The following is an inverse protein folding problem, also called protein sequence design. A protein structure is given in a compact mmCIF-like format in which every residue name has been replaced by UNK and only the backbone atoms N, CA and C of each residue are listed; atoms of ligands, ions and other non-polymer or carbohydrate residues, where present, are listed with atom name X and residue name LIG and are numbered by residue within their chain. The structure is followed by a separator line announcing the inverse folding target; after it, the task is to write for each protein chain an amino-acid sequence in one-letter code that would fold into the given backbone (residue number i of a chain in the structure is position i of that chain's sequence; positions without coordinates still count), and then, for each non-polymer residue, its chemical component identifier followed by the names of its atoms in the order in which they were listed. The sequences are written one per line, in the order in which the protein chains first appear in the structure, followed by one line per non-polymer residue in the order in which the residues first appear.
data_IF_464912296766
#
_entry.id   IF_464912296766
#
_cell.length_a   1.000
_cell.length_b   1.000
_cell.length_c   1.000
_cell.angle_alpha   90.00
_cell.angle_beta   90.00
_cell.angle_gamma   90.00
#
_symmetry.space_group_name_H-M   'P 1'
#
loop_
_entity.id
_entity.type
_entity.pdbx_description
1 polymer ?
#
# COMPACT_ATOMS: atom_id res chain seq x y z
N UNK A 1 -13.17 -70.75 -34.81
CA UNK A 1 -12.19 -72.04 -34.67
C UNK A 1 -11.16 -71.50 -34.68
N UNK A 2 -9.81 -71.47 -33.29
CA UNK A 2 -8.55 -71.02 -33.70
C UNK A 2 -7.85 -71.91 -33.88
N UNK A 3 -7.21 -71.23 -35.19
CA UNK A 3 -6.18 -71.69 -35.57
C UNK A 3 -4.82 -72.47 -34.72
N UNK A 4 -4.47 -73.39 -34.72
CA UNK A 4 -3.72 -74.40 -33.62
C UNK A 4 -2.05 -73.82 -34.10
N UNK A 5 -1.74 -72.91 -33.69
CA UNK A 5 0.06 -72.89 -34.02
C UNK A 5 0.53 -74.53 -33.78
N UNK A 6 1.20 -74.84 -34.93
CA UNK A 6 2.01 -75.95 -35.13
C UNK A 6 3.67 -75.43 -34.46
N UNK A 7 3.53 -76.18 -33.66
CA UNK A 7 5.31 -76.39 -32.44
C UNK A 7 5.70 -76.62 -33.51
N UNK A 8 6.49 -75.53 -33.89
CA UNK A 8 7.85 -75.23 -34.61
C UNK A 8 9.01 -76.70 -34.45
N UNK A 9 9.32 -77.69 -33.37
CA UNK A 9 9.91 -79.06 -33.35
C UNK A 9 10.22 -79.46 -34.69
N UNK A 10 9.39 -79.49 -35.86
CA UNK A 10 9.21 -80.33 -36.78
C UNK A 10 10.15 -79.68 -37.66
N UNK A 11 11.25 -78.59 -37.53
CA UNK A 11 12.12 -78.24 -38.43
C UNK A 11 13.45 -77.94 -37.71
N UNK A 12 13.91 -78.84 -36.74
CA UNK A 12 15.02 -78.78 -35.75
C UNK A 12 15.90 -79.94 -35.86
N UNK A 13 16.90 -79.35 -36.71
CA UNK A 13 18.23 -80.48 -36.69
C UNK A 13 17.75 -81.36 -35.79
N UNK A 14 18.22 -82.84 -35.54
CA UNK A 14 18.60 -84.15 -34.66
C UNK A 14 19.28 -83.26 -33.36
N UNK A 15 20.25 -82.91 -33.46
CA UNK A 15 21.18 -81.97 -32.54
C UNK A 15 20.34 -81.27 -31.55
N UNK A 16 19.58 -80.12 -32.24
CA UNK A 16 18.97 -78.59 -31.61
C UNK A 16 17.84 -79.53 -30.64
N UNK A 17 17.48 -81.10 -31.15
CA UNK A 17 16.15 -81.27 -30.51
C UNK A 17 16.90 -82.61 -29.15
N UNK A 18 17.95 -83.11 -29.16
CA UNK A 18 18.68 -83.32 -28.71
C UNK A 18 19.14 -82.78 -27.30
N UNK A 19 20.02 -81.11 -27.86
CA UNK A 19 20.28 -80.56 -26.53
C UNK A 19 18.89 -79.92 -26.08
N UNK A 20 17.85 -79.90 -26.56
CA UNK A 20 16.75 -79.42 -25.81
C UNK A 20 16.19 -79.97 -24.72
N UNK A 21 15.95 -81.52 -25.36
CA UNK A 21 16.29 -82.90 -24.44
C UNK A 21 16.80 -82.59 -23.12
N UNK A 22 18.23 -82.78 -23.53
CA UNK A 22 18.74 -82.57 -22.36
C UNK A 22 19.05 -81.35 -21.98
N UNK A 23 18.63 -79.95 -21.88
CA UNK A 23 18.25 -79.41 -21.52
C UNK A 23 17.10 -79.27 -20.84
N UNK A 24 15.53 -79.86 -20.92
CA UNK A 24 14.39 -80.34 -19.96
C UNK A 24 15.05 -80.95 -18.54
N UNK A 25 15.89 -82.17 -19.32
CA UNK A 25 16.38 -83.04 -18.11
C UNK A 25 17.27 -82.59 -17.33
N UNK A 26 18.29 -81.35 -17.23
CA UNK A 26 18.86 -80.62 -16.51
C UNK A 26 18.97 -80.42 -15.03
N UNK A 27 19.31 -80.66 -14.40
CA UNK A 27 19.44 -80.20 -12.78
C UNK A 27 19.40 -78.67 -12.70
N UNK A 28 18.76 -78.23 -11.83
CA UNK A 28 18.95 -76.66 -11.68
C UNK A 28 20.45 -76.12 -10.85
N UNK A 29 21.15 -77.24 -10.34
CA UNK A 29 22.54 -76.99 -10.35
C UNK A 29 23.17 -77.10 -11.48
N UNK A 30 23.00 -78.25 -12.69
CA UNK A 30 23.32 -78.00 -13.81
C UNK A 30 23.12 -76.83 -14.48
N UNK A 31 22.20 -76.27 -14.61
CA UNK A 31 21.19 -75.62 -15.32
C UNK A 31 22.27 -73.75 -14.88
N UNK A 32 22.34 -73.87 -13.69
CA UNK A 32 22.68 -72.74 -13.06
C UNK A 32 24.35 -72.61 -13.52
N UNK A 33 25.64 -73.53 -13.44
CA UNK A 33 26.67 -73.81 -13.88
C UNK A 33 27.20 -73.33 -15.87
N UNK A 34 26.05 -73.51 -16.16
CA UNK A 34 25.50 -73.45 -17.73
C UNK A 34 25.76 -72.39 -17.69
N UNK A 35 24.84 -71.65 -17.17
CA UNK A 35 24.15 -70.10 -17.11
C UNK A 35 25.43 -69.26 -16.78
N UNK A 36 25.88 -69.48 -15.96
CA UNK A 36 27.19 -69.07 -15.40
C UNK A 36 28.07 -68.77 -16.28
N UNK A 37 28.92 -70.00 -16.64
CA UNK A 37 29.26 -70.19 -18.21
C UNK A 37 29.75 -69.55 -19.06
N UNK A 38 27.94 -69.80 -19.33
CA UNK A 38 27.70 -68.63 -21.25
C UNK A 38 27.45 -67.30 -20.39
N UNK A 39 27.56 -66.95 -19.28
CA UNK A 39 27.54 -65.55 -19.14
C UNK A 39 28.91 -65.17 -19.04
N UNK A 40 29.67 -65.71 -18.49
CA UNK A 40 31.72 -65.46 -18.86
C UNK A 40 31.78 -65.04 -19.79
N UNK A 41 31.21 -66.71 -21.32
CA UNK A 41 31.94 -66.32 -22.34
C UNK A 41 31.16 -64.93 -22.73
N UNK A 42 30.12 -64.95 -22.69
CA UNK A 42 29.76 -63.36 -23.02
C UNK A 42 30.29 -61.96 -22.74
N UNK A 43 30.48 -62.27 -21.45
CA UNK A 43 31.52 -60.72 -20.89
C UNK A 43 32.74 -61.20 -21.43
N UNK A 44 33.67 -61.82 -21.11
CA UNK A 44 34.62 -62.51 -22.32
C UNK A 44 34.85 -61.83 -23.97
N UNK A 45 33.72 -62.13 -24.34
CA UNK A 45 33.22 -61.74 -25.78
C UNK A 45 33.12 -59.82 -25.55
N UNK A 46 32.36 -59.50 -24.70
CA UNK A 46 32.06 -57.96 -24.67
C UNK A 46 33.24 -57.20 -24.37
N UNK A 47 34.59 -58.31 -23.42
CA UNK A 47 35.54 -57.19 -22.80
C UNK A 47 36.54 -57.14 -24.19
N UNK A 48 36.41 -57.95 -25.18
CA UNK A 48 36.96 -57.89 -26.35
C UNK A 48 36.62 -57.33 -27.64
N UNK A 49 35.26 -56.77 -27.60
CA UNK A 49 34.74 -55.60 -28.64
C UNK A 49 35.70 -54.81 -28.83
N UNK A 50 35.53 -54.50 -30.02
CA UNK A 50 36.41 -52.92 -30.62
C UNK A 50 35.12 -52.17 -30.42
N UNK A 51 35.30 -50.78 -30.18
CA UNK A 51 34.58 -49.27 -30.27
C UNK A 51 33.26 -49.60 -31.19
N UNK A 52 33.53 -49.91 -32.54
CA UNK A 52 32.70 -50.14 -33.75
C UNK A 52 31.32 -51.35 -33.55
N UNK A 53 32.40 -52.56 -33.11
CA UNK A 53 31.31 -53.43 -32.66
C UNK A 53 30.18 -52.97 -31.45
N UNK A 54 30.94 -52.51 -30.52
CA UNK A 54 30.18 -52.13 -29.32
C UNK A 54 28.84 -51.02 -29.75
N UNK A 55 29.10 -50.17 -30.25
CA UNK A 55 28.38 -49.23 -31.19
C UNK A 55 27.42 -49.41 -31.99
N UNK A 56 27.81 -50.72 -33.03
CA UNK A 56 26.67 -51.23 -33.82
C UNK A 56 25.73 -52.28 -33.22
N UNK A 57 26.51 -52.40 -31.93
CA UNK A 57 25.26 -53.51 -31.12
C UNK A 57 24.48 -52.31 -30.80
N UNK A 58 24.95 -52.22 -30.27
CA UNK A 58 23.84 -50.44 -29.14
C UNK A 58 22.64 -50.42 -30.24
N UNK A 59 23.35 -49.82 -31.50
CA UNK A 59 22.77 -49.62 -32.61
C UNK A 59 21.56 -50.14 -32.47
N UNK A 60 21.81 -51.72 -32.97
CA UNK A 60 20.74 -52.90 -33.47
C UNK A 60 19.86 -53.11 -31.89
N UNK A 61 20.20 -52.69 -30.85
CA UNK A 61 19.30 -52.90 -29.73
C UNK A 61 18.73 -51.76 -29.62
N UNK A 62 19.04 -50.51 -29.77
CA UNK A 62 18.36 -49.59 -29.47
C UNK A 62 17.16 -49.39 -31.05
N UNK A 63 17.44 -50.06 -32.00
CA UNK A 63 16.17 -49.98 -33.25
C UNK A 63 15.34 -51.23 -32.83
N UNK A 64 15.83 -52.45 -32.06
CA UNK A 64 14.91 -53.23 -31.45
C UNK A 64 13.90 -52.89 -30.37
N UNK A 65 14.80 -52.27 -29.59
CA UNK A 65 13.58 -51.67 -28.51
C UNK A 65 12.71 -50.36 -29.19
N UNK A 66 12.96 -49.66 -30.14
CA UNK A 66 12.64 -48.30 -30.81
C UNK A 66 11.60 -49.49 -31.60
N UNK A 67 11.60 -50.42 -32.03
CA UNK A 67 9.96 -51.50 -32.67
C UNK A 67 9.59 -52.30 -31.90
N UNK A 68 9.87 -52.56 -31.07
CA UNK A 68 9.38 -52.92 -29.79
C UNK A 68 8.13 -51.82 -29.28
N UNK A 69 8.71 -50.58 -28.75
CA UNK A 69 7.97 -49.68 -28.39
C UNK A 69 6.79 -48.85 -29.84
N UNK A 70 7.35 -49.07 -30.88
CA UNK A 70 5.97 -48.64 -31.86
C UNK A 70 5.11 -49.33 -31.81
N UNK A 71 5.59 -50.88 -31.30
CA UNK A 71 4.50 -52.01 -31.65
C UNK A 71 3.38 -52.12 -30.53
N UNK A 72 4.06 -51.15 -29.15
CA UNK A 72 3.38 -51.72 -27.75
C UNK A 72 1.59 -51.20 -28.26
N UNK A 73 0.30 -51.84 -27.69
CA UNK A 73 -0.51 -51.62 -27.06
C UNK A 73 -0.41 -50.34 -26.27
N UNK A 74 -1.80 -49.84 -26.00
CA UNK A 74 -1.54 -48.72 -24.53
C UNK A 74 -1.58 -49.64 -23.73
N UNK A 75 -2.63 -50.27 -23.49
CA UNK A 75 -2.47 -51.04 -21.98
C UNK A 75 -0.60 -51.58 -21.60
N UNK A 76 -0.09 -52.24 -22.80
CA UNK A 76 1.23 -52.57 -22.44
C UNK A 76 2.05 -50.96 -22.19
N UNK A 77 2.04 -50.30 -22.84
CA UNK A 77 2.87 -49.04 -22.54
C UNK A 77 2.38 -48.44 -20.92
N UNK A 78 1.15 -48.31 -20.64
CA UNK A 78 0.76 -48.47 -19.63
C UNK A 78 1.33 -49.33 -18.59
N UNK A 79 1.50 -50.35 -18.64
CA UNK A 79 1.64 -51.80 -18.10
C UNK A 79 3.23 -50.98 -17.32
N UNK A 80 3.96 -51.09 -18.40
CA UNK A 80 5.64 -50.38 -18.76
C UNK A 80 5.50 -49.48 -17.96
N UNK A 81 4.98 -48.33 -17.89
CA UNK A 81 5.55 -47.24 -17.12
C UNK A 81 4.75 -47.41 -16.02
N UNK A 82 3.91 -48.05 -15.22
CA UNK A 82 3.85 -48.13 -14.43
C UNK A 82 5.07 -49.13 -13.29
N UNK A 83 5.76 -49.83 -13.72
CA UNK A 83 7.28 -50.78 -13.85
C UNK A 83 8.09 -49.49 -13.27
N UNK A 84 8.54 -48.74 -14.62
CA UNK A 84 9.57 -48.05 -14.64
C UNK A 84 9.18 -46.40 -13.66
N UNK A 85 8.08 -45.85 -13.31
CA UNK A 85 7.63 -45.51 -12.11
C UNK A 85 8.21 -46.20 -11.20
N UNK A 86 7.24 -47.28 -10.57
CA UNK A 86 7.68 -48.42 -9.67
C UNK A 86 9.22 -48.71 -9.09
N UNK A 87 10.15 -48.58 -10.44
CA UNK A 87 11.65 -48.73 -10.73
C UNK A 87 12.12 -47.82 -9.64
N UNK A 88 11.69 -46.65 -10.72
CA UNK A 88 12.16 -44.91 -10.05
C UNK A 88 12.17 -44.43 -8.57
N UNK A 89 10.69 -45.11 -8.00
CA UNK A 89 10.53 -44.50 -6.31
C UNK A 89 11.06 -45.48 -5.90
N UNK A 90 11.30 -46.81 -6.46
CA UNK A 90 12.39 -47.40 -5.07
C UNK A 90 13.82 -46.95 -5.17
N UNK A 91 14.03 -46.81 -6.17
CA UNK A 91 15.25 -46.09 -6.10
C UNK A 91 15.57 -44.54 -5.47
N UNK A 92 14.65 -43.83 -5.46
CA UNK A 92 14.66 -42.65 -5.26
C UNK A 92 14.36 -43.13 -3.59
N UNK A 93 14.00 -44.29 -3.01
CA UNK A 93 13.95 -44.58 -1.59
C UNK A 93 15.06 -44.84 -1.30
N UNK A 94 15.95 -45.47 -1.92
CA UNK A 94 17.24 -46.42 -1.44
C UNK A 94 18.65 -45.26 -2.17
N UNK A 95 18.12 -43.91 -2.16
CA UNK A 95 18.77 -43.04 -2.13
C UNK A 95 19.73 -42.39 -1.02
N UNK A 96 21.36 -42.48 -1.05
CA UNK A 96 21.64 -41.72 0.09
C UNK A 96 21.41 -40.19 -0.01
N UNK A 97 21.40 -39.19 1.14
CA UNK A 97 21.56 -38.27 1.36
C UNK A 97 22.11 -37.21 0.07
N UNK A 98 23.59 -37.82 0.23
CA UNK A 98 24.59 -37.51 -0.60
C UNK A 98 24.10 -37.47 -2.53
N UNK A 99 24.04 -38.25 -2.91
CA UNK A 99 23.00 -39.01 -4.39
C UNK A 99 21.79 -38.13 -4.01
N UNK A 100 20.71 -37.93 -3.51
CA UNK A 100 19.82 -37.25 -3.56
C UNK A 100 20.11 -35.55 -3.75
N UNK A 101 21.26 -34.97 -3.12
CA UNK A 101 21.53 -33.60 -2.97
C UNK A 101 22.31 -33.54 -4.43
N UNK A 102 23.19 -34.35 -4.98
CA UNK A 102 23.74 -34.70 -6.43
C UNK A 102 22.66 -34.35 -7.31
N UNK A 103 21.77 -35.08 -7.18
CA UNK A 103 20.39 -35.35 -8.47
C UNK A 103 19.41 -33.80 -8.02
N UNK A 104 19.13 -33.55 -6.92
CA UNK A 104 18.89 -32.09 -6.63
C UNK A 104 19.37 -30.84 -7.07
N UNK A 105 20.99 -31.11 -7.64
CA UNK A 105 21.55 -30.17 -7.96
C UNK A 105 21.58 -30.24 -9.41
N UNK A 106 21.48 -31.42 -10.09
CA UNK A 106 21.54 -31.39 -11.14
C UNK A 106 20.52 -31.03 -11.35
N UNK A 107 19.25 -31.26 -11.05
CA UNK A 107 17.69 -31.31 -11.57
C UNK A 107 17.49 -29.70 -11.18
N UNK A 108 17.85 -28.78 -10.46
CA UNK A 108 17.81 -27.10 -10.29
C UNK A 108 18.63 -26.75 -11.26
N UNK A 109 20.37 -26.96 -12.00
CA UNK A 109 21.28 -27.12 -12.92
C UNK A 109 20.00 -27.02 -14.53
N UNK A 110 19.14 -28.01 -14.68
CA UNK A 110 18.56 -28.04 -15.76
C UNK A 110 17.23 -27.91 -15.55
N UNK A 111 16.54 -27.45 -14.48
CA UNK A 111 15.54 -26.27 -15.02
C UNK A 111 16.43 -24.93 -15.10
N UNK A 112 17.23 -24.66 -14.73
CA UNK A 112 17.58 -22.86 -14.95
C UNK A 112 18.23 -22.97 -16.23
N UNK A 113 18.65 -24.16 -16.77
CA UNK A 113 19.55 -23.86 -18.35
C UNK A 113 17.61 -24.05 -18.91
N UNK A 114 16.55 -24.48 -18.92
CA UNK A 114 15.24 -24.50 -18.88
C UNK A 114 14.78 -23.07 -19.49
N UNK A 115 14.44 -22.69 -18.42
CA UNK A 115 14.13 -21.75 -17.93
C UNK A 115 15.29 -20.43 -18.70
N UNK A 116 16.42 -20.72 -18.97
CA UNK A 116 17.25 -19.43 -19.79
C UNK A 116 17.30 -19.91 -21.21
N UNK A 117 16.88 -20.79 -21.81
CA UNK A 117 16.00 -20.95 -22.93
C UNK A 117 14.43 -20.71 -23.60
N UNK A 118 14.57 -20.52 -22.60
CA UNK A 118 12.93 -19.96 -22.94
C UNK A 118 12.67 -19.35 -23.73
N UNK A 119 11.96 -19.28 -24.87
CA UNK A 119 11.65 -18.11 -25.56
C UNK A 119 10.41 -17.05 -24.99
N UNK A 120 10.34 -16.07 -25.36
CA UNK A 120 9.29 -14.82 -24.57
C UNK A 120 7.84 -15.44 -24.20
N UNK A 121 7.35 -16.09 -25.67
CA UNK A 121 6.36 -16.77 -25.14
C UNK A 121 5.60 -17.98 -24.30
N UNK A 122 7.17 -18.47 -23.92
CA UNK A 122 7.38 -19.93 -23.39
C UNK A 122 6.85 -19.18 -21.61
N UNK A 123 8.18 -17.90 -21.41
CA UNK A 123 8.42 -17.27 -20.39
C UNK A 123 6.88 -16.44 -20.14
N UNK A 124 6.29 -15.82 -20.99
CA UNK A 124 5.03 -15.18 -20.54
C UNK A 124 3.91 -16.64 -20.35
N UNK A 125 3.76 -17.49 -21.00
CA UNK A 125 2.94 -18.31 -20.66
C UNK A 125 2.81 -19.25 -19.38
N UNK A 126 4.18 -19.25 -18.96
CA UNK A 126 4.53 -19.57 -17.57
C UNK A 126 4.11 -18.82 -16.75
N UNK A 127 4.49 -17.27 -16.46
CA UNK A 127 4.29 -16.32 -15.68
C UNK A 127 2.41 -16.26 -15.55
N UNK A 128 1.52 -16.36 -16.69
CA UNK A 128 0.29 -16.47 -16.21
C UNK A 128 -0.21 -17.72 -15.66
N UNK A 129 0.55 -18.91 -15.87
CA UNK A 129 0.28 -20.26 -15.51
C UNK A 129 0.06 -20.05 -13.57
N UNK A 130 1.92 -19.34 -13.51
CA UNK A 130 2.28 -19.06 -11.81
C UNK A 130 1.24 -18.04 -11.02
N UNK A 131 0.67 -17.05 -12.05
CA UNK A 131 -0.13 -16.03 -11.39
C UNK A 131 -1.23 -16.48 -11.45
N UNK A 132 -1.88 -17.45 -12.16
CA UNK A 132 -3.59 -18.12 -11.97
C UNK A 132 -3.57 -19.13 -10.91
N UNK A 133 -2.40 -19.49 -10.63
CA UNK A 133 -2.35 -20.61 -9.52
C UNK A 133 -2.32 -19.54 -7.76
N UNK A 134 -1.18 -18.35 -8.43
CA UNK A 134 -1.21 -17.62 -7.28
C UNK A 134 -2.50 -17.10 -6.91
N UNK A 135 -3.14 -16.50 -8.25
CA UNK A 135 -4.81 -15.84 -7.75
C UNK A 135 -5.37 -16.81 -7.19
N UNK A 136 -5.76 -18.41 -7.80
CA UNK A 136 -6.44 -19.20 -7.29
C UNK A 136 -6.40 -19.48 -5.66
N UNK A 137 -5.01 -19.53 -4.86
CA UNK A 137 -4.54 -19.98 -3.85
C UNK A 137 -4.93 -18.75 -3.31
N UNK A 138 -4.90 -17.17 -3.56
CA UNK A 138 -5.38 -16.10 -2.70
C UNK A 138 -6.69 -16.08 -2.74
N UNK A 139 -7.46 -16.52 -3.70
CA UNK A 139 -9.15 -17.13 -3.45
C UNK A 139 -9.63 -18.03 -2.42
N UNK A 140 -9.07 -18.84 -2.39
CA UNK A 140 -8.95 -19.93 -1.65
C UNK A 140 -8.52 -20.14 0.27
N UNK A 141 -8.03 -18.53 0.03
CA UNK A 141 -7.64 -18.18 1.63
C UNK A 141 -9.01 -18.04 2.28
N UNK A 142 -8.97 -18.39 3.72
CA UNK A 142 -9.73 -18.05 4.93
C UNK A 142 -9.48 -16.65 5.59
N UNK A 143 -10.32 -16.06 5.92
CA UNK A 143 -9.92 -14.91 6.46
C UNK A 143 -8.89 -15.11 7.38
N UNK A 144 -8.91 -16.04 8.23
CA UNK A 144 -7.66 -15.62 9.37
C UNK A 144 -6.14 -15.93 8.57
N UNK A 145 -5.96 -16.53 7.44
CA UNK A 145 -4.88 -16.62 6.76
C UNK A 145 -4.75 -15.40 5.97
N UNK A 146 -6.11 -14.95 5.36
CA UNK A 146 -5.54 -13.62 4.71
C UNK A 146 -4.75 -12.37 5.63
N UNK A 147 -5.58 -12.35 7.19
CA UNK A 147 -5.31 -11.35 8.01
C UNK A 147 -3.34 -11.89 8.31
N UNK A 148 -3.81 -12.71 8.68
CA UNK A 148 -2.06 -13.50 8.70
C UNK A 148 -0.94 -12.92 8.01
N UNK A 149 -1.08 -13.29 6.67
CA UNK A 149 -0.46 -12.80 5.45
C UNK A 149 -0.72 -11.07 5.21
N UNK A 150 -1.59 -10.43 5.36
CA UNK A 150 -1.69 -8.80 5.87
C UNK A 150 -0.77 -8.33 6.82
N UNK A 151 -0.75 -9.16 8.19
CA UNK A 151 0.17 -8.87 9.16
C UNK A 151 2.00 -9.27 8.86
N UNK A 152 2.00 -10.14 8.08
CA UNK A 152 3.34 -10.56 7.56
C UNK A 152 4.06 -9.57 6.66
N UNK A 153 2.90 -9.11 5.35
CA UNK A 153 3.15 -8.01 4.77
C UNK A 153 3.62 -6.66 4.75
N UNK A 154 2.77 -6.57 6.03
CA UNK A 154 2.75 -5.13 6.57
C UNK A 154 4.07 -5.21 7.25
N UNK A 155 4.92 -5.99 8.37
CA UNK A 155 5.60 -5.93 8.93
C UNK A 155 6.97 -5.84 8.35
N UNK A 156 6.89 -6.90 7.29
CA UNK A 156 8.16 -6.41 6.09
C UNK A 156 7.80 -5.17 5.57
N UNK A 157 7.01 -4.70 5.25
CA UNK A 157 7.20 -3.61 4.72
C UNK A 157 7.82 -2.04 5.69
N UNK A 158 7.02 -2.43 7.12
CA UNK A 158 7.33 -1.81 8.00
C UNK A 158 8.94 -1.96 8.45
N UNK A 159 9.54 -2.88 8.57
CA UNK A 159 11.04 -3.09 8.43
C UNK A 159 11.33 -2.57 7.24
N UNK A 160 10.93 -2.67 6.28
CA UNK A 160 11.84 -1.87 4.80
C UNK A 160 11.87 -0.55 4.96
N UNK A 161 10.91 -0.10 5.16
CA UNK A 161 10.71 1.40 5.73
C UNK A 161 11.81 2.19 6.59
N UNK A 162 11.94 0.91 7.39
CA UNK A 162 12.70 1.28 8.70
C UNK A 162 14.12 1.49 8.37
N UNK A 163 14.52 0.32 7.16
CA UNK A 163 16.04 0.15 6.80
C UNK A 163 15.97 1.53 5.78
N UNK A 164 15.43 2.50 5.10
CA UNK A 164 15.45 3.28 3.92
C UNK A 164 16.81 3.87 4.10
N UNK A 165 17.40 4.88 3.57
CA UNK A 165 18.42 5.56 3.63
C UNK A 165 17.36 7.13 3.34
N UNK A 166 18.20 7.92 4.00
CA UNK A 166 17.30 9.73 3.55
C UNK A 166 16.92 9.77 2.15
N UNK A 167 18.07 8.92 1.62
CA UNK A 167 17.97 9.07 -0.08
C UNK A 167 16.81 8.30 -0.72
N UNK A 168 16.62 7.17 -0.43
CA UNK A 168 15.34 6.14 -0.64
C UNK A 168 14.20 6.61 -0.01
N UNK A 169 14.39 7.30 1.21
CA UNK A 169 13.16 7.94 1.55
C UNK A 169 12.54 8.94 0.84
N UNK A 170 13.39 10.09 -0.17
CA UNK A 170 13.13 11.46 0.02
C UNK A 170 12.61 10.76 -1.80
N UNK A 171 13.54 9.50 -2.53
CA UNK A 171 13.22 8.81 -4.23
C UNK A 171 11.60 9.11 -3.94
N UNK A 172 11.48 7.91 -2.71
CA UNK A 172 9.56 7.49 -2.39
C UNK A 172 8.64 8.64 -2.61
N UNK A 173 9.17 9.45 -1.16
CA UNK A 173 8.22 10.61 -1.20
C UNK A 173 7.84 11.66 -2.57
N UNK A 174 8.89 11.38 -3.54
CA UNK A 174 8.99 11.84 -4.79
C UNK A 174 8.04 11.24 -5.33
N UNK A 175 8.13 9.89 -5.82
CA UNK A 175 7.39 9.19 -6.27
C UNK A 175 5.85 8.91 -6.01
N UNK A 176 5.98 9.14 -4.80
CA UNK A 176 4.51 8.73 -3.78
C UNK A 176 3.70 10.35 -4.22
N UNK A 177 4.45 11.55 -4.47
CA UNK A 177 3.60 12.94 -4.41
C UNK A 177 3.32 13.08 -6.05
N UNK A 178 4.20 12.55 -7.39
CA UNK A 178 3.62 12.47 -8.41
C UNK A 178 2.37 11.10 -8.65
N UNK A 179 2.26 9.97 -7.97
CA UNK A 179 1.63 9.19 -8.01
C UNK A 179 0.05 9.93 -7.32
N UNK A 180 0.38 10.24 -6.55
CA UNK A 180 -1.30 11.34 -5.80
C UNK A 180 -1.27 12.26 -6.56
N UNK A 181 -0.63 12.94 -7.21
CA UNK A 181 -0.80 14.29 -8.40
C UNK A 181 -1.62 13.70 -9.57
N UNK A 182 -1.23 12.29 -10.21
CA UNK A 182 -1.35 11.65 -11.58
C UNK A 182 -3.17 10.97 -11.27
N UNK A 183 -3.36 10.72 -9.76
CA UNK A 183 -4.47 10.17 -9.44
C UNK A 183 -5.20 11.47 -9.56
N UNK A 184 -5.06 12.74 -8.62
CA UNK A 184 -5.81 13.64 -8.78
C UNK A 184 -5.86 14.22 -9.93
N UNK A 185 -5.29 14.23 -10.91
CA UNK A 185 -5.61 15.01 -12.36
C UNK A 185 -6.54 13.88 -12.80
N UNK A 186 -6.64 12.47 -12.77
CA UNK A 186 -7.56 11.47 -13.31
C UNK A 186 -8.67 11.32 -12.28
N UNK A 187 -8.99 11.92 -11.58
CA UNK A 187 -10.35 12.27 -11.03
C UNK A 187 -11.58 12.45 -11.67
N UNK A 188 -12.14 12.26 -11.86
CA UNK A 188 -13.85 12.44 -11.74
C UNK A 188 -14.38 13.31 -11.19
N UNK A 189 -15.30 14.42 -11.73
CA UNK A 189 -15.60 15.43 -10.97
C UNK A 189 -16.63 14.86 -9.79
N UNK A 190 -17.28 13.89 -9.83
CA UNK A 190 -17.68 13.16 -8.81
C UNK A 190 -17.10 12.64 -7.78
N UNK A 191 -15.97 12.53 -8.26
CA UNK A 191 -14.89 11.80 -6.82
C UNK A 191 -14.30 13.23 -6.28
N UNK A 192 -13.97 14.15 -7.41
CA UNK A 192 -13.62 15.25 -6.69
C UNK A 192 -13.96 16.13 -5.58
N UNK A 193 -15.28 15.88 -6.18
CA UNK A 193 -16.59 16.74 -5.05
C UNK A 193 -16.86 15.63 -3.65
N UNK A 194 -16.91 14.80 -4.09
CA UNK A 194 -16.99 13.77 -2.77
C UNK A 194 -15.37 14.01 -2.02
N UNK A 195 -14.39 13.98 -2.24
CA UNK A 195 -13.04 14.59 -1.37
C UNK A 195 -13.72 15.70 -1.17
N UNK A 196 -13.86 16.58 -1.73
CA UNK A 196 -14.06 17.88 -1.00
C UNK A 196 -15.08 18.27 0.02
N UNK A 197 -15.83 17.26 -0.08
CA UNK A 197 -16.89 17.32 0.64
C UNK A 197 -16.34 16.34 1.83
N UNK A 198 -15.86 15.26 2.28
CA UNK A 198 -14.44 14.35 2.79
C UNK A 198 -13.86 15.38 3.90
N UNK A 199 -13.37 16.36 2.80
CA UNK A 199 -12.02 17.16 3.87
C UNK A 199 -12.91 17.91 4.23
N UNK A 200 -13.68 18.93 4.05
CA UNK A 200 -14.26 19.86 4.60
C UNK A 200 -14.85 19.21 5.82
N UNK A 201 -15.85 18.10 5.61
CA UNK A 201 -16.51 17.58 7.19
C UNK A 201 -15.06 17.08 8.34
N UNK A 202 -13.90 16.70 7.79
CA UNK A 202 -13.11 16.61 8.61
C UNK A 202 -12.40 18.29 8.55
N UNK A 203 -12.12 18.83 8.32
CA UNK A 203 -11.71 20.22 9.08
C UNK A 203 -12.81 21.00 9.83
N UNK A 204 -14.35 20.38 9.58
CA UNK A 204 -15.29 20.69 9.92
C UNK A 204 -15.42 19.99 11.68
N UNK A 205 -15.29 18.98 11.70
CA UNK A 205 -14.70 18.10 13.14
C UNK A 205 -13.57 18.59 13.75
N UNK A 206 -12.47 18.67 13.13
CA UNK A 206 -11.31 19.35 13.79
C UNK A 206 -11.45 20.50 14.85
N UNK A 207 -12.02 21.80 13.91
CA UNK A 207 -12.72 22.69 14.44
C UNK A 207 -13.20 22.84 15.94
N UNK A 208 -14.75 21.72 15.49
CA UNK A 208 -15.71 21.45 16.65
C UNK A 208 -14.60 20.78 17.51
N UNK A 209 -13.75 20.40 17.70
CA UNK A 209 -12.88 19.37 18.39
C UNK A 209 -12.17 20.72 19.14
N UNK A 210 -11.38 21.77 19.13
CA UNK A 210 -10.82 22.79 19.30
C UNK A 210 -11.17 22.93 20.51
N UNK A 211 -9.93 22.87 21.26
CA UNK A 211 -10.21 24.08 22.58
C UNK A 211 -10.24 25.25 22.72
N UNK A 212 -10.87 25.79 23.93
CA UNK A 212 -11.09 27.60 23.79
C UNK A 212 -9.67 28.19 23.56
N UNK A 213 -8.33 27.52 24.43
CA UNK A 213 -7.46 28.08 24.01
C UNK A 213 -6.80 27.99 22.10
N UNK A 214 -7.40 26.78 21.70
CA UNK A 214 -6.57 26.39 20.89
C UNK A 214 -7.74 27.39 19.48
N UNK A 215 -8.83 27.89 19.89
CA UNK A 215 -9.91 28.35 19.01
C UNK A 215 -9.21 29.59 19.40
N UNK A 216 -8.85 30.32 20.06
CA UNK A 216 -8.53 31.48 20.40
C UNK A 216 -7.44 32.16 20.07
N UNK A 217 -6.18 31.41 19.79
CA UNK A 217 -4.97 30.77 19.20
C UNK A 217 -4.89 31.35 17.69
N UNK A 218 -6.26 30.71 17.05
CA UNK A 218 -6.57 30.35 15.99
C UNK A 218 -6.83 31.82 15.71
N UNK A 219 -7.68 32.74 16.21
CA UNK A 219 -8.05 33.69 15.88
C UNK A 219 -7.26 34.97 15.99
N UNK A 220 -5.78 34.60 17.22
CA UNK A 220 -5.45 35.51 16.90
C UNK A 220 -4.42 35.54 15.59
N UNK A 221 -4.04 34.44 15.13
CA UNK A 221 -2.75 34.22 13.83
C UNK A 221 -3.85 34.99 12.76
N UNK A 222 -5.50 34.20 12.85
CA UNK A 222 -6.35 34.72 11.88
C UNK A 222 -6.22 36.65 11.47
N UNK A 223 -6.56 36.98 12.55
CA UNK A 223 -6.37 38.78 12.72
C UNK A 223 -4.57 39.11 12.74
N UNK A 224 -4.07 38.38 12.76
CA UNK A 224 -2.58 39.13 12.29
C UNK A 224 -2.58 38.95 11.02
N UNK A 225 -2.86 37.75 10.30
CA UNK A 225 -2.96 37.68 8.70
C UNK A 225 -3.25 38.33 7.98
N UNK A 226 -4.66 38.88 8.84
CA UNK A 226 -5.81 39.96 8.20
C UNK A 226 -4.94 41.18 7.59
N UNK A 227 -4.29 41.62 9.38
CA UNK A 227 -3.49 42.62 9.18
C UNK A 227 -2.24 43.30 8.67
N UNK A 228 -1.38 41.84 8.11
CA UNK A 228 -0.50 41.48 7.59
C UNK A 228 -0.84 41.46 6.14
N UNK A 229 -2.22 41.33 5.68
CA UNK A 229 -2.64 41.63 4.25
C UNK A 229 -2.94 43.21 3.95
N UNK A 230 -4.08 43.61 4.99
CA UNK A 230 -4.20 45.32 5.13
C UNK A 230 -2.89 46.33 5.29
N UNK A 231 -1.73 45.79 5.64
CA UNK A 231 -0.73 46.35 5.46
C UNK A 231 -0.26 46.54 4.52
N UNK A 232 -0.36 45.14 3.60
CA UNK A 232 0.66 45.00 2.41
C UNK A 232 -0.15 45.28 0.97
N UNK A 233 -1.26 45.65 1.52
CA UNK A 233 -2.64 46.40 0.22
C UNK A 233 -1.80 47.88 -0.51
N UNK A 234 -1.89 47.70 -1.44
CA UNK A 234 -1.69 49.12 -2.57
C UNK A 234 -2.48 49.60 -2.46
N UNK A 235 -2.68 51.09 -2.93
CA UNK A 235 -4.26 51.88 -2.68
C UNK A 235 -4.90 51.65 -3.45
N UNK A 236 -4.33 51.16 -4.83
CA UNK A 236 -5.78 51.06 -5.54
C UNK A 236 -6.29 49.67 -5.15
N UNK A 237 -5.71 48.66 -4.60
CA UNK A 237 -6.59 47.68 -3.64
C UNK A 237 -7.25 48.09 -2.36
N UNK A 238 -6.58 49.19 -1.77
CA UNK A 238 -7.19 49.39 -0.39
C UNK A 238 -8.80 50.08 -0.90
N UNK A 239 -8.52 51.02 -1.90
CA UNK A 239 -9.47 51.86 -2.61
C UNK A 239 -10.76 50.63 -3.23
N UNK A 240 -10.56 49.58 -3.44
CA UNK A 240 -11.92 48.45 -4.23
C UNK A 240 -12.17 48.29 -3.12
N UNK A 241 -11.69 47.54 -2.04
CA UNK A 241 -11.74 46.81 -0.15
C UNK A 241 -12.86 48.17 0.22
N UNK A 242 -12.59 49.53 -0.11
CA UNK A 242 -13.42 50.27 0.62
C UNK A 242 -14.49 50.43 0.02
N UNK A 243 -14.65 50.39 -1.15
CA UNK A 243 -15.80 50.81 -1.81
C UNK A 243 -16.79 49.13 -2.04
N UNK A 244 -16.46 48.10 -2.10
CA UNK A 244 -17.17 46.89 -1.77
C UNK A 244 -17.70 46.86 -0.38
N UNK A 245 -16.84 46.89 0.98
CA UNK A 245 -17.35 47.04 2.63
C UNK A 245 -18.24 48.40 2.09
N UNK A 246 -17.82 49.70 1.74
CA UNK A 246 -19.40 50.48 1.42
C UNK A 246 -20.54 50.00 0.90
N UNK A 247 -20.45 49.19 -0.28
CA UNK A 247 -21.57 48.74 -1.15
C UNK A 247 -22.23 47.30 -0.06
N UNK A 248 -21.69 46.72 0.40
CA UNK A 248 -21.79 45.76 1.44
C UNK A 248 -22.99 46.02 2.15
N UNK A 249 -22.18 46.98 3.23
CA UNK A 249 -22.67 48.01 4.19
C UNK A 249 -24.51 48.50 3.63
N UNK A 250 -24.45 49.52 2.16
CA UNK A 250 -25.53 49.31 1.46
C UNK A 250 -26.31 48.88 1.52
N UNK A 251 -26.16 47.89 1.06
CA UNK A 251 -26.76 46.20 0.65
C UNK A 251 -27.03 46.05 2.18
N UNK A 252 -26.83 45.61 3.23
CA UNK A 252 -27.37 45.18 4.59
C UNK A 252 -28.10 46.19 5.16
N UNK A 253 -28.54 47.70 5.15
CA UNK A 253 -28.95 48.60 5.25
C UNK A 253 -30.26 48.93 4.76
N UNK A 254 -29.89 48.29 3.19
CA UNK A 254 -30.97 48.13 2.28
C UNK A 254 -32.19 47.07 2.58
N UNK A 255 -31.76 46.27 2.57
CA UNK A 255 -31.95 44.69 3.48
C UNK A 255 -32.46 44.55 4.70
N UNK A 256 -32.30 45.64 5.76
CA UNK A 256 -33.16 45.99 7.20
C UNK A 256 -34.23 46.31 6.93
N UNK A 257 -35.40 45.29 7.54
CA UNK A 257 -36.55 45.74 7.67
C UNK A 257 -37.25 47.04 8.84
N UNK A 258 -38.32 47.55 8.49
CA UNK A 258 -38.70 48.46 9.15
C UNK A 258 -38.60 48.24 10.66
N UNK A 259 -39.19 46.93 11.12
CA UNK A 259 -39.30 46.41 12.27
C UNK A 259 -37.85 46.30 12.83
N UNK A 260 -37.07 45.78 12.09
CA UNK A 260 -35.42 46.02 12.85
C UNK A 260 -35.19 46.96 12.79
N UNK A 261 -34.94 47.59 11.85
CA UNK A 261 -34.38 49.39 12.15
C UNK A 261 -34.77 50.08 13.26
N UNK A 262 -36.66 50.35 13.10
CA UNK A 262 -37.32 50.41 14.63
C UNK A 262 -36.57 49.80 15.94
N UNK A 263 -36.43 48.16 16.21
CA UNK A 263 -35.74 47.46 17.07
C UNK A 263 -34.51 48.09 17.50
N UNK A 264 -33.68 48.45 16.62
CA UNK A 264 -32.17 49.11 16.71
C UNK A 264 -32.15 50.37 17.42
N UNK A 265 -32.82 51.20 16.68
CA UNK A 265 -33.44 52.54 17.19
C UNK A 265 -33.81 52.76 18.51
N UNK A 266 -34.89 51.54 19.24
CA UNK A 266 -35.11 51.72 20.49
C UNK A 266 -34.29 50.72 21.40
N UNK A 267 -33.43 50.03 21.12
CA UNK A 267 -31.71 49.48 21.61
C UNK A 267 -30.97 50.70 21.92
N UNK A 268 -30.67 51.35 20.92
CA UNK A 268 -30.03 52.54 21.04
C UNK A 268 -30.84 53.56 22.11
N UNK A 269 -31.89 53.48 21.83
CA UNK A 269 -32.53 54.93 23.08
C UNK A 269 -32.81 54.36 24.15
N UNK A 270 -32.90 53.06 24.41
CA UNK A 270 -32.73 52.02 25.72
C UNK A 270 -31.24 52.40 26.38
N UNK A 271 -30.40 52.17 25.65
CA UNK A 271 -28.63 52.05 25.92
C UNK A 271 -28.54 53.65 26.15
N UNK A 272 -29.42 54.25 25.66
CA UNK A 272 -28.97 55.91 25.78
C UNK A 272 -29.81 56.65 27.57
N UNK A 273 -30.97 55.80 27.20
CA UNK A 273 -31.76 56.25 28.65
C UNK A 273 -31.01 55.89 30.00
N UNK A 274 -30.45 54.31 29.88
CA UNK A 274 -29.50 53.49 31.04
C UNK A 274 -28.22 54.01 31.22
N UNK A 275 -27.83 54.61 30.21
CA UNK A 275 -26.59 55.52 30.29
C UNK A 275 -26.87 57.13 31.32
N UNK A 276 -28.10 57.52 30.91
CA UNK A 276 -28.87 58.67 31.51
C UNK A 276 -28.92 58.51 32.95
N UNK A 277 -29.38 57.06 33.22
CA UNK A 277 -29.72 56.59 34.72
C UNK A 277 -28.89 56.17 35.51
N UNK A 278 -27.81 55.55 35.24
CA UNK A 278 -26.90 55.11 35.84
C UNK A 278 -25.88 56.71 36.15
N UNK A 279 -25.96 57.29 34.94
CA UNK A 279 -25.43 59.20 35.53
C UNK A 279 -26.28 59.81 36.37
N UNK A 280 -27.70 59.86 36.48
CA UNK A 280 -28.36 60.53 37.64
C UNK A 280 -27.95 59.51 38.96
N UNK A 281 -27.64 58.18 39.13
CA UNK A 281 -28.05 57.69 40.24
C UNK A 281 -26.64 58.21 40.90
N UNK A 282 -25.70 58.77 40.33
CA UNK A 282 -24.67 59.54 41.16
C UNK A 282 -23.43 58.84 41.57
N UNK A 283 -23.00 57.63 40.69
CA UNK A 283 -21.87 56.37 40.97
C UNK A 283 -21.10 56.64 40.13
N UNK A 284 -20.09 56.16 40.85
CA UNK A 284 -18.49 56.50 39.98
C UNK A 284 -18.52 55.48 38.69
N UNK A 285 -19.80 54.27 38.81
CA UNK A 285 -20.12 53.82 37.41
C UNK A 285 -20.29 54.32 36.15
N UNK A 286 -20.81 55.38 36.55
CA UNK A 286 -21.20 56.52 35.20
C UNK A 286 -19.86 57.15 34.57
N UNK A 287 -18.96 56.63 35.45
CA UNK A 287 -17.47 57.35 35.07
C UNK A 287 -16.85 56.43 34.42
N UNK A 288 -17.19 55.17 34.59
CA UNK A 288 -15.75 53.94 33.74
C UNK A 288 -16.24 53.92 32.78
N UNK A 289 -14.75 54.10 31.82
CA UNK A 289 -14.68 54.17 30.58
C UNK A 289 -15.06 55.63 29.55
N UNK A 290 -15.59 56.58 30.73
CA UNK A 290 -16.45 57.40 29.92
C UNK A 290 -15.12 59.35 29.02
N UNK A 291 -14.25 58.12 29.25
CA UNK A 291 -13.05 59.15 28.64
C UNK A 291 -12.93 58.35 26.91
N UNK A 292 -13.65 57.13 26.64
CA UNK A 292 -13.52 56.11 26.04
C UNK A 292 -15.05 56.34 25.08
N UNK A 293 -15.77 56.72 26.03
CA UNK A 293 -17.10 56.89 24.95
C UNK A 293 -17.75 58.06 25.81
N UNK A 294 -17.25 59.29 24.98
CA UNK A 294 -18.21 60.29 25.58
C UNK A 294 -19.41 60.72 24.78
N UNK A 295 -20.40 61.01 25.78
CA UNK A 295 -22.09 61.27 24.92
C UNK A 295 -21.92 62.98 25.63
N UNK A 296 -22.30 63.35 24.72
CA UNK A 296 -22.23 64.61 23.99
C UNK A 296 -23.56 65.48 24.83
N UNK A 297 -24.51 64.19 25.07
CA UNK A 297 -25.81 64.51 25.75
C UNK A 297 -25.37 64.72 27.37
N UNK A 298 -24.83 64.37 28.48
CA UNK A 298 -24.14 64.04 29.20
C UNK A 298 -23.55 65.34 29.50
N UNK A 299 -24.22 66.36 30.50
CA UNK A 299 -23.35 67.39 31.27
C UNK A 299 -22.54 67.11 31.89
N UNK A 300 -21.03 66.37 31.56
CA UNK A 300 -20.29 65.39 32.81
C UNK A 300 -19.38 66.79 33.61
N UNK A 301 -19.69 68.11 33.20
CA UNK A 301 -18.84 69.66 33.28
C UNK A 301 -19.32 70.28 35.18
N UNK A 302 -20.91 70.01 34.64
CA UNK A 302 -21.79 70.13 36.57
C UNK A 302 -22.33 69.26 37.15
N UNK A 303 -21.26 67.97 37.20
CA UNK A 303 -21.71 66.22 37.73
C UNK A 303 -21.32 66.55 39.07
N UNK A 304 -22.36 66.22 39.62
CA UNK A 304 -22.26 66.13 41.06
C UNK A 304 -20.53 65.34 41.70
N UNK A 305 -20.51 64.31 41.46
CA UNK A 305 -19.25 63.91 41.01
C UNK A 305 -17.85 64.21 41.17
N UNK A 306 -18.40 64.78 39.75
CA UNK A 306 -17.31 65.42 39.19
C UNK A 306 -16.52 67.28 40.12
N UNK A 307 -16.11 66.96 41.06
CA UNK A 307 -15.19 68.40 41.62
C UNK A 307 -13.99 68.46 40.91
N UNK A 308 -14.07 68.93 39.81
CA UNK A 308 -12.48 68.81 39.02
C UNK A 308 -12.65 71.04 39.44
N UNK A 309 -12.06 70.93 40.91
CA UNK A 309 -11.85 72.44 41.24
C UNK A 309 -11.26 73.42 39.89
N UNK A 310 -11.17 74.50 40.25
CA UNK A 310 -10.65 75.69 39.45
C UNK A 310 -8.55 75.38 39.04
N UNK A 311 -8.56 75.10 38.26
CA UNK A 311 -6.87 75.32 38.01
C UNK A 311 -6.20 76.56 38.61
N UNK A 312 -6.32 76.69 39.93
CA UNK A 312 -5.72 77.61 40.90
C UNK A 312 -4.34 77.11 41.20
N UNK A 313 -3.60 76.15 40.97
CA UNK A 313 -2.31 75.87 42.08
C UNK A 313 -1.49 76.18 40.56
N UNK A 314 -0.29 76.97 40.79
CA UNK A 314 0.79 76.99 39.95
C UNK A 314 1.49 76.09 40.42
N UNK A 315 2.39 74.90 39.01
CA UNK A 315 3.15 74.20 38.91
C UNK A 315 4.61 74.89 39.55
N UNK A 316 5.59 74.66 40.46
CA UNK A 316 6.33 74.92 41.02
C UNK A 316 8.00 74.88 39.79
N UNK A 317 7.51 73.85 38.81
CA UNK A 317 8.76 73.42 37.98
C UNK A 317 8.30 74.49 36.12
N UNK A 318 7.27 74.76 35.67
CA UNK A 318 6.91 75.41 34.51
C UNK A 318 5.78 76.52 34.54
N UNK A 319 5.27 76.99 35.71
CA UNK A 319 4.15 78.03 36.23
C UNK A 319 2.96 77.62 35.55
N UNK A 320 2.42 76.53 35.03
CA UNK A 320 1.29 75.81 34.32
C UNK A 320 0.20 75.86 35.51
N UNK A 321 -0.73 76.11 35.60
CA UNK A 321 -1.85 75.97 36.37
C UNK A 321 -2.12 74.09 36.50
N UNK A 322 -2.68 73.90 37.64
CA UNK A 322 -2.66 72.45 37.86
C UNK A 322 -3.99 72.41 38.69
N UNK A 323 -4.69 71.13 38.23
CA UNK A 323 -5.80 71.26 40.02
C UNK A 323 -5.77 70.64 40.92
N UNK A 324 -6.51 70.87 42.40
CA UNK A 324 -5.67 70.85 44.17
C UNK A 324 -5.58 69.32 43.96
N UNK A 325 -5.74 68.24 43.09
CA UNK A 325 -5.62 67.06 43.25
C UNK A 325 -4.64 66.35 42.74
N UNK A 326 -3.91 66.83 41.14
CA UNK A 326 -3.77 66.43 40.64
C UNK A 326 -1.74 65.77 41.06
N UNK A 327 -2.07 64.68 40.88
CA UNK A 327 -0.52 63.87 41.42
C UNK A 327 0.12 64.39 40.91
N UNK A 328 1.56 64.83 41.59
CA UNK A 328 2.36 64.71 40.90
C UNK A 328 3.01 64.36 39.59
N UNK A 329 3.01 64.70 38.38
CA UNK A 329 3.79 63.67 37.57
C UNK A 329 5.19 63.85 38.41
N UNK A 330 5.86 62.84 38.29
CA UNK A 330 7.19 62.76 38.89
C UNK A 330 8.06 62.41 37.64
#
# INVERSE_FOLDING_TARGET
MPRKRKSNLANSSSRTRAAKLARSLESEEDSQIRRTLDAERHAAQRAAETFEHTQTRHNLDADRHAAQRAAETPQQTQARQVIDAERHAAQRAAETSQQTQARQVIDAERHAAQRAAETSQQTQARQVIDAERHAAQRAAETSQQTQARHVIDAERHAAQRAAETSQQTQARHVIDAERHAAQRAAETSQQTQARHVIDAERHAAQRAAETSQQTQARHVIDAERHAAQRAAEISQQTQARQILDAERQASYIAAETSEETRRGRLINSERQAERRRTFTMNTWEAFADAAFDYDPLIDYFNHRLVLIGRMANKCRHCDALKWKEETPVA
#
